data_IF_156651862437
#
_entry.id   IF_156651862437
#
_cell.length_a   1.000
_cell.length_b   1.000
_cell.length_c   1.000
_cell.angle_alpha   90.00
_cell.angle_beta   90.00
_cell.angle_gamma   90.00
#
_symmetry.space_group_name_H-M   'P 1'
#
loop_
_entity.id
_entity.type
_entity.pdbx_description
1 polymer ?
#
# COMPACT_ATOMS: atom_id res chain seq x y z
N UNK A 1 6.36 -5.78 -1.36
CA UNK A 1 6.22 -5.12 0.04
C UNK A 1 4.97 -5.09 0.78
N UNK A 2 4.71 -5.36 2.10
CA UNK A 2 3.96 -4.86 3.22
C UNK A 2 4.42 -4.38 4.07
N UNK A 3 3.76 -3.85 4.95
CA UNK A 3 4.19 -2.99 6.08
C UNK A 3 5.13 -1.86 5.86
N UNK A 4 4.79 -0.98 4.68
CA UNK A 4 5.75 -0.17 3.89
C UNK A 4 6.31 0.82 4.66
N UNK A 5 5.20 1.07 5.64
CA UNK A 5 4.99 1.96 7.15
C UNK A 5 5.90 3.42 6.72
N UNK A 6 5.25 4.13 5.51
CA UNK A 6 5.36 5.12 4.50
C UNK A 6 4.42 6.36 4.66
N UNK A 7 4.23 7.74 4.87
CA UNK A 7 3.92 8.24 4.94
C UNK A 7 3.42 8.75 3.30
N UNK A 8 2.62 9.35 2.59
CA UNK A 8 3.04 10.39 1.31
C UNK A 8 3.93 11.09 1.15
N UNK A 9 3.51 12.15 2.73
CA UNK A 9 5.05 12.71 2.89
C UNK A 9 6.05 12.52 2.85
N UNK A 10 6.10 11.54 3.42
CA UNK A 10 7.71 11.08 3.78
C UNK A 10 8.25 10.63 2.15
N UNK A 11 7.26 9.89 1.67
CA UNK A 11 7.74 10.04 0.35
C UNK A 11 8.25 10.66 -0.59
N UNK A 12 7.58 12.18 -0.16
CA UNK A 12 7.94 13.30 -0.95
C UNK A 12 9.32 13.84 -0.52
N UNK A 13 9.50 13.87 1.03
CA UNK A 13 10.15 14.37 1.98
C UNK A 13 11.97 13.49 1.77
N UNK A 14 11.68 12.29 1.93
CA UNK A 14 12.91 11.79 2.03
C UNK A 14 12.49 9.91 0.95
N UNK A 15 12.49 10.45 -0.46
CA UNK A 15 12.13 9.69 -1.02
C UNK A 15 13.28 8.33 -0.85
N UNK A 16 14.58 8.75 -0.62
CA UNK A 16 15.73 7.95 -1.15
C UNK A 16 15.60 6.61 0.53
N UNK A 17 15.27 7.29 1.47
CA UNK A 17 15.04 6.50 3.06
C UNK A 17 13.90 5.46 2.68
N UNK A 18 13.01 5.41 1.30
CA UNK A 18 11.93 4.20 0.90
C UNK A 18 12.17 3.85 -0.19
N UNK A 19 13.76 4.13 -1.10
CA UNK A 19 13.79 3.97 -2.41
C UNK A 19 12.28 4.01 -3.39
N UNK A 20 11.69 5.50 -2.73
CA UNK A 20 10.64 5.74 -3.67
C UNK A 20 10.63 6.00 -5.21
N UNK A 21 11.73 6.53 -5.43
CA UNK A 21 12.80 6.80 -7.03
C UNK A 21 14.01 6.66 -7.49
N UNK A 22 13.83 5.11 -6.62
CA UNK A 22 15.01 3.99 -7.19
C UNK A 22 15.42 3.71 -8.45
N UNK A 23 16.53 4.24 -9.04
CA UNK A 23 17.05 3.57 -10.73
C UNK A 23 16.82 2.61 -10.90
N UNK A 24 15.51 2.72 -12.39
CA UNK A 24 15.10 1.47 -13.08
C UNK A 24 14.31 0.74 -12.43
N UNK A 25 14.06 1.15 -11.88
CA UNK A 25 12.31 1.24 -11.23
C UNK A 25 11.58 2.05 -11.21
N UNK A 26 10.10 1.42 -11.82
CA UNK A 26 8.86 2.24 -11.43
C UNK A 26 8.33 1.67 -9.74
N UNK A 27 8.34 2.41 -9.16
CA UNK A 27 7.64 2.34 -7.58
C UNK A 27 6.02 3.20 -7.72
N UNK A 28 5.04 2.09 -7.01
CA UNK A 28 3.83 2.31 -6.67
C UNK A 28 3.34 1.98 -5.61
N UNK A 29 2.54 2.97 -4.20
CA UNK A 29 2.42 3.60 -2.86
C UNK A 29 1.27 3.66 -2.60
N UNK A 30 0.86 2.05 -1.64
CA UNK A 30 -0.45 2.26 -1.32
C UNK A 30 -0.23 2.45 0.62
N UNK A 31 -0.32 4.25 0.86
CA UNK A 31 0.17 4.78 2.26
C UNK A 31 -1.12 4.51 2.99
N UNK A 32 -0.88 4.21 4.11
CA UNK A 32 -2.01 4.12 5.41
C UNK A 32 -2.65 5.91 5.32
N UNK A 33 -3.73 6.47 5.27
CA UNK A 33 -4.00 7.74 5.37
C UNK A 33 -4.60 7.72 6.86
N UNK A 34 -4.36 8.94 7.88
CA UNK A 34 -4.21 8.63 9.38
C UNK A 34 -6.37 8.67 9.86
N UNK A 35 -6.68 8.36 9.10
CA UNK A 35 -8.00 8.36 9.12
C UNK A 35 -8.89 7.08 9.87
N UNK A 36 -8.30 5.98 9.42
CA UNK A 36 -8.55 4.34 9.47
C UNK A 36 -8.47 3.94 11.24
N UNK A 37 -7.98 4.90 11.96
CA UNK A 37 -8.33 4.94 13.77
C UNK A 37 -6.89 6.26 13.93
N UNK A 38 -7.03 6.95 14.84
CA UNK A 38 -5.61 8.06 15.35
C UNK A 38 -4.80 7.41 16.00
N UNK A 39 -3.80 7.49 15.51
CA UNK A 39 -1.99 7.06 15.35
C UNK A 39 -2.01 5.72 14.47
N UNK A 40 -2.90 5.58 13.92
CA UNK A 40 -1.88 4.69 12.63
C UNK A 40 -1.33 5.26 11.58
N UNK A 41 -1.46 6.52 11.11
CA UNK A 41 -1.09 6.77 9.86
C UNK A 41 0.37 6.63 9.53
N UNK A 42 0.51 5.86 8.18
CA UNK A 42 1.76 5.29 7.70
C UNK A 42 2.30 4.43 8.74
N UNK A 43 1.18 3.42 9.58
CA UNK A 43 1.35 2.03 9.82
C UNK A 43 1.68 1.18 9.13
N UNK A 44 0.77 0.78 8.41
CA UNK A 44 0.07 0.17 7.05
C UNK A 44 0.91 0.07 6.04
N UNK A 45 0.67 -0.09 4.78
CA UNK A 45 0.74 0.46 3.51
C UNK A 45 1.11 -1.21 2.84
N UNK A 46 1.41 -0.86 1.70
CA UNK A 46 1.79 -1.78 0.19
C UNK A 46 2.76 -0.68 -0.40
N UNK A 47 3.86 -1.32 -1.16
CA UNK A 47 4.62 -1.15 -1.86
C UNK A 47 4.93 -1.49 -3.22
N UNK A 48 4.90 -1.81 -4.11
CA UNK A 48 5.44 -2.55 -5.18
C UNK A 48 6.43 -1.93 -6.10
N UNK A 49 7.52 -2.90 -6.41
CA UNK A 49 8.40 -2.04 -7.24
C UNK A 49 8.87 -2.79 -8.47
N UNK A 50 8.73 -2.70 -9.58
CA UNK A 50 8.82 -3.46 -11.04
C UNK A 50 9.48 -2.37 -11.78
N UNK A 51 10.11 -3.07 -13.03
CA UNK A 51 10.79 -2.98 -13.66
C UNK A 51 10.33 -1.79 -14.53
N UNK A 52 11.15 -1.19 -14.67
CA UNK A 52 11.00 0.47 -15.12
C UNK A 52 10.41 0.24 -16.68
N UNK A 53 9.03 0.83 -16.85
CA UNK A 53 8.40 1.04 -18.38
C UNK A 53 7.60 -0.64 -18.58
N UNK A 54 7.53 -1.34 -17.53
CA UNK A 54 6.90 -2.88 -18.07
C UNK A 54 5.21 -2.70 -17.10
N UNK A 55 5.14 -1.55 -16.46
CA UNK A 55 3.68 -1.36 -15.00
C UNK A 55 2.78 -0.48 -16.14
N UNK A 56 1.67 -1.05 -16.72
CA UNK A 56 0.55 -0.08 -17.36
C UNK A 56 -0.45 0.98 -16.73
N UNK A 57 -0.52 0.23 -15.15
CA UNK A 57 -1.56 1.27 -14.89
C UNK A 57 -0.91 0.51 -12.94
N UNK A 58 -1.20 1.57 -12.18
CA UNK A 58 -1.16 0.97 -10.85
C UNK A 58 -2.60 1.54 -10.19
N UNK A 59 -2.87 1.22 -9.07
CA UNK A 59 -4.13 1.41 -8.46
C UNK A 59 -3.86 1.18 -7.12
N UNK A 60 -4.05 2.13 -5.74
CA UNK A 60 -3.95 2.38 -4.71
C UNK A 60 -4.94 2.20 -3.73
N UNK A 61 -6.06 2.36 -4.88
CA UNK A 61 -8.04 2.75 -4.13
C UNK A 61 -8.62 1.85 -4.67
N UNK A 62 -8.37 0.56 -4.97
CA UNK A 62 -9.21 -0.51 -5.71
C UNK A 62 -10.48 -0.46 -5.01
N UNK A 63 -10.80 -0.54 -4.18
CA UNK A 63 -12.50 -0.64 -3.41
C UNK A 63 -13.52 0.57 -3.63
N UNK A 64 -14.61 0.30 -3.91
CA UNK A 64 -15.42 1.44 -3.45
C UNK A 64 -15.80 1.76 -2.24
N UNK A 65 -15.16 1.47 -1.27
CA UNK A 65 -15.25 2.17 -0.06
C UNK A 65 -14.04 2.26 0.07
N UNK A 66 -14.47 3.91 0.45
CA UNK A 66 -12.87 4.68 0.91
C UNK A 66 -12.01 3.92 2.42
N UNK A 67 -12.82 3.86 3.30
CA UNK A 67 -12.28 3.48 4.22
C UNK A 67 -11.58 2.33 4.43
N UNK A 68 -11.76 1.29 3.27
CA UNK A 68 -10.29 0.06 2.78
C UNK A 68 -9.40 0.57 2.54
N UNK A 69 -9.85 1.37 1.11
CA UNK A 69 -9.08 2.21 0.37
C UNK A 69 -7.56 2.94 1.80
N UNK A 70 -8.24 3.81 2.70
CA UNK A 70 -7.26 4.20 3.45
C UNK A 70 -6.66 3.69 4.38
N UNK A 71 -6.95 2.65 4.64
CA UNK A 71 -5.87 1.15 5.51
C UNK A 71 -4.46 1.16 4.64
N UNK A 72 -4.34 1.66 3.26
CA UNK A 72 -3.21 1.44 2.66
C UNK A 72 -2.89 0.33 2.38
N UNK A 73 -3.85 -0.94 2.30
CA UNK A 73 -3.69 -2.65 2.65
C UNK A 73 -3.79 -3.29 1.30
N UNK A 74 -4.15 -2.52 0.09
CA UNK A 74 -4.10 -3.22 -1.19
C UNK A 74 -3.74 -2.51 -1.95
N UNK A 75 -2.41 -2.89 -2.98
CA UNK A 75 -1.91 -2.33 -4.53
C UNK A 75 -1.93 -3.03 -5.32
N UNK A 76 -2.89 -2.66 -6.19
CA UNK A 76 -2.78 -3.14 -7.63
C UNK A 76 -1.75 -3.18 -8.67
N UNK A 77 -1.12 -3.98 -9.74
CA UNK A 77 -0.55 -3.12 -10.56
C UNK A 77 -0.89 -4.50 -12.01
N UNK A 78 -0.89 -3.50 -13.02
CA UNK A 78 -1.41 -4.25 -14.22
C UNK A 78 -0.38 -4.09 -15.14
N UNK A 79 0.41 -5.14 -15.24
CA UNK A 79 1.45 -6.18 -16.23
C UNK A 79 0.75 -6.44 -17.68
N UNK A 80 1.47 -6.37 -18.88
CA UNK A 80 1.10 -6.65 -19.95
C UNK A 80 0.26 -8.00 -20.34
N UNK A 81 0.78 -9.17 -19.01
CA UNK A 81 -0.19 -10.43 -19.39
C UNK A 81 -1.04 -10.75 -17.91
N UNK A 82 -0.08 -9.84 -17.18
CA UNK A 82 -0.66 -10.51 -15.64
C UNK A 82 -1.25 -8.79 -14.56
N UNK A 83 -1.97 -9.27 -13.52
CA UNK A 83 -2.20 -8.47 -12.83
C UNK A 83 -1.45 -8.87 -11.58
N UNK A 84 -0.98 -7.99 -10.89
CA UNK A 84 -0.13 -8.13 -9.10
C UNK A 84 -1.27 -7.24 -8.28
N UNK A 85 -1.44 -8.41 -7.46
CA UNK A 85 -2.83 -7.68 -6.43
C UNK A 85 -1.46 -8.13 -4.96
N UNK A 86 -1.02 -7.02 -4.30
CA UNK A 86 0.06 -6.92 -3.33
C UNK A 86 -1.16 -6.63 -2.42
N UNK A 87 -1.40 -7.83 -1.53
CA UNK A 87 -2.23 -7.47 -0.33
C UNK A 87 -1.34 -7.70 1.06
N UNK A 88 -2.05 -6.76 2.12
CA UNK A 88 -1.68 -7.14 3.57
C UNK A 88 -2.55 -7.13 4.34
N UNK A 89 -3.57 -8.24 4.33
CA UNK A 89 -4.21 -8.79 5.16
C UNK A 89 -3.96 -8.44 6.75
N UNK A 90 -5.74 -7.50 6.75
CA UNK A 90 -5.23 -7.14 8.61
C UNK A 90 -5.03 -8.47 9.59
N UNK A 91 -3.98 -7.98 10.48
CA UNK A 91 -3.81 -8.89 11.96
C UNK A 91 -5.64 -9.28 11.95
N UNK A 92 -5.77 -10.77 13.40
CA UNK A 92 -7.07 -10.42 14.12
C UNK A 92 -7.19 -9.60 15.05
N UNK A 93 -6.13 -8.64 15.31
CA UNK A 93 -6.11 -7.41 16.04
C UNK A 93 -5.67 -8.24 17.63
N UNK A 94 -6.06 -7.25 18.65
CA UNK A 94 -5.69 -7.23 19.79
C UNK A 94 -6.99 -7.95 20.46
N UNK A 95 -7.28 -9.23 20.88
CA UNK A 95 -8.24 -9.97 21.69
C UNK A 95 -8.95 -10.55 20.83
N UNK A 96 -8.38 -10.44 19.25
CA UNK A 96 -9.76 -10.69 18.34
C UNK A 96 -10.43 -9.65 17.91
N UNK A 97 -10.41 -8.04 18.36
CA UNK A 97 -11.22 -7.49 17.60
C UNK A 97 -11.63 -7.39 16.36
N UNK A 98 -10.82 -7.89 15.44
CA UNK A 98 -10.89 -7.59 14.05
C UNK A 98 -10.76 -8.77 13.59
N UNK A 99 -11.29 -10.31 14.01
CA UNK A 99 -11.50 -11.15 12.89
C UNK A 99 -13.18 -11.28 12.41
N UNK A 100 -13.92 -10.09 12.51
CA UNK A 100 -14.97 -10.36 11.80
C UNK A 100 -14.50 -9.73 10.47
N UNK A 101 -13.60 -8.67 10.72
CA UNK A 101 -13.05 -8.06 9.19
C UNK A 101 -11.86 -9.23 8.14
N UNK A 102 -12.14 -10.55 8.82
CA UNK A 102 -10.73 -11.73 8.30
C UNK A 102 -12.40 -12.87 7.29
N UNK A 103 -13.47 -13.18 7.91
CA UNK A 103 -14.71 -13.94 7.83
C UNK A 103 -15.50 -13.52 7.04
#
# INVERSE_FOLDING_TARGET
IQEAKATVEKLKTEPKSYAANEEGYDTFWACCKGNAKRGLMGYSGCATFAKKGLTLRADSEPFADAELNAEGRVLVTEHQHFIIINIYAPTSGKAYDRLPHKL
#
